data_IF_618812671206
#
_entry.id   IF_618812671206
#
_cell.length_a   1.000
_cell.length_b   1.000
_cell.length_c   1.000
_cell.angle_alpha   90.00
_cell.angle_beta   90.00
_cell.angle_gamma   90.00
#
_symmetry.space_group_name_H-M   'P 1'
#
loop_
_entity.id
_entity.type
_entity.pdbx_description
1 polymer ?
#
# COMPACT_ATOMS: atom_id res chain seq x y z
N UNK A 1 -3.86 5.01 9.07
CA UNK A 1 -4.95 4.82 9.63
C UNK A 1 -5.59 6.23 9.04
N UNK A 2 -6.53 6.40 7.90
CA UNK A 2 -6.84 7.52 8.22
C UNK A 2 -8.71 7.99 8.80
N UNK A 3 -8.71 8.31 9.85
CA UNK A 3 -9.89 8.38 10.84
C UNK A 3 -10.82 9.58 10.48
N UNK A 4 -9.98 10.38 10.00
CA UNK A 4 -11.40 11.55 9.77
C UNK A 4 -12.04 11.20 8.83
N UNK A 5 -13.82 10.79 8.52
CA UNK A 5 -14.71 10.42 7.10
C UNK A 5 -14.84 11.33 6.81
N UNK A 6 -14.91 12.91 6.80
CA UNK A 6 -14.73 13.97 5.77
C UNK A 6 -13.66 15.09 6.22
N UNK A 7 -12.99 15.45 5.00
CA UNK A 7 -11.55 15.98 4.83
C UNK A 7 -12.16 17.57 5.44
N UNK A 8 -10.96 17.32 6.58
CA UNK A 8 -10.43 18.91 7.24
C UNK A 8 -9.95 19.97 6.51
N UNK A 9 -10.22 20.84 6.85
CA UNK A 9 -9.86 21.96 6.64
C UNK A 9 -7.55 21.83 6.50
N UNK A 10 -7.50 21.44 7.67
CA UNK A 10 -5.77 20.71 7.88
C UNK A 10 -5.26 19.88 6.95
N UNK A 11 -6.23 19.06 6.83
CA UNK A 11 -6.03 17.50 5.51
C UNK A 11 -5.89 18.31 4.43
N UNK A 12 -6.89 19.40 4.06
CA UNK A 12 -6.78 19.61 2.49
C UNK A 12 -5.87 20.66 2.35
N UNK A 13 -5.18 21.35 3.16
CA UNK A 13 -4.21 22.53 3.32
C UNK A 13 -3.03 21.67 3.21
N UNK A 14 -2.95 20.45 3.60
CA UNK A 14 -1.69 19.47 3.60
C UNK A 14 -1.31 19.09 2.12
N UNK A 15 -2.98 18.81 1.77
CA UNK A 15 -2.97 17.59 0.49
C UNK A 15 -3.45 18.16 -0.69
N UNK A 16 -3.75 19.67 -0.83
CA UNK A 16 -4.52 20.26 -1.66
C UNK A 16 -4.45 19.82 -3.43
N UNK A 17 -3.20 19.91 -3.74
CA UNK A 17 -3.02 18.82 -5.28
C UNK A 17 -3.51 18.10 -5.17
N UNK A 18 -3.68 16.85 -4.40
CA UNK A 18 -4.26 15.39 -4.06
C UNK A 18 -5.92 15.78 -4.52
N UNK A 19 -6.69 16.40 -3.39
CA UNK A 19 -7.80 17.35 -3.52
C UNK A 19 -8.10 17.94 -4.78
N UNK A 20 -7.72 18.56 -5.04
CA UNK A 20 -8.30 19.92 -6.28
C UNK A 20 -8.18 19.06 -7.61
N UNK A 21 -7.21 17.95 -7.97
CA UNK A 21 -7.33 17.02 -8.94
C UNK A 21 -8.42 16.16 -9.06
N UNK A 22 -8.93 15.83 -7.77
CA UNK A 22 -10.27 14.86 -7.58
C UNK A 22 -11.14 15.39 -7.58
N UNK A 23 -11.16 16.88 -7.50
CA UNK A 23 -12.65 18.22 -7.01
C UNK A 23 -13.25 17.68 -5.67
N UNK A 24 -12.14 17.46 -4.88
CA UNK A 24 -13.11 17.09 -3.67
C UNK A 24 -12.75 18.31 -3.01
N UNK A 25 -13.58 18.86 -2.03
CA UNK A 25 -13.89 19.85 -1.26
C UNK A 25 -13.47 19.89 0.71
N UNK A 26 -13.49 20.80 1.41
CA UNK A 26 -13.18 20.34 2.93
C UNK A 26 -14.97 20.04 3.27
N UNK A 27 -15.18 19.09 4.16
CA UNK A 27 -16.66 18.16 4.45
C UNK A 27 -17.07 17.29 3.05
N UNK A 28 -16.24 17.38 2.54
CA UNK A 28 -16.65 15.99 1.28
C UNK A 28 -15.96 14.61 1.80
N UNK A 29 -16.88 13.31 1.05
CA UNK A 29 -16.07 11.87 1.77
C UNK A 29 -14.50 12.12 2.00
N UNK A 30 -14.01 11.75 3.00
CA UNK A 30 -12.83 11.06 2.38
C UNK A 30 -12.05 10.11 1.63
N UNK A 31 -11.35 10.45 0.93
CA UNK A 31 -12.03 9.34 0.19
C UNK A 31 -10.34 7.89 0.35
N UNK A 32 -9.69 8.63 1.51
CA UNK A 32 -8.75 7.41 2.36
C UNK A 32 -9.79 7.07 3.94
N UNK A 33 -10.82 7.34 4.17
CA UNK A 33 -11.39 7.04 5.18
C UNK A 33 -11.77 5.74 5.52
N UNK A 34 -11.14 5.44 6.29
CA UNK A 34 -10.99 3.83 7.14
C UNK A 34 -10.42 2.96 6.07
N UNK A 35 -9.09 3.45 5.50
CA UNK A 35 -8.04 2.93 5.05
C UNK A 35 -6.98 2.71 5.68
N UNK A 36 -6.28 1.35 5.44
CA UNK A 36 -5.13 1.67 5.74
C UNK A 36 -3.94 1.65 4.54
N UNK A 37 -2.66 2.01 4.61
CA UNK A 37 -1.48 1.88 3.87
C UNK A 37 -0.61 0.47 4.35
N UNK A 38 -1.33 -0.74 4.47
CA UNK A 38 0.09 -1.92 5.05
C UNK A 38 1.10 -1.76 4.85
N UNK A 39 2.30 -1.90 5.72
CA UNK A 39 3.86 -1.62 5.55
C UNK A 39 4.19 -2.96 6.21
N UNK A 40 4.99 -3.92 5.54
CA UNK A 40 5.03 -5.46 5.82
C UNK A 40 6.79 -5.10 5.98
N UNK A 41 7.89 -5.38 6.77
CA UNK A 41 9.11 -6.07 6.96
C UNK A 41 8.93 -7.34 6.81
N UNK A 42 9.56 -8.34 5.64
CA UNK A 42 9.63 -9.28 5.66
C UNK A 42 10.93 -10.09 4.86
N UNK A 43 11.11 -11.06 5.94
CA UNK A 43 12.25 -11.77 5.44
C UNK A 43 12.47 -13.15 5.06
N UNK A 44 12.92 -13.16 3.78
CA UNK A 44 12.93 -14.24 2.87
C UNK A 44 14.28 -14.90 2.86
N UNK A 45 14.50 -16.06 3.50
CA UNK A 45 15.30 -17.10 2.89
C UNK A 45 15.64 -17.81 1.47
N UNK A 46 16.57 -16.83 1.10
CA UNK A 46 17.38 -17.16 -0.38
C UNK A 46 18.68 -17.69 -0.68
N UNK A 47 19.22 -18.32 -1.71
CA UNK A 47 20.34 -19.07 -1.96
C UNK A 47 21.32 -17.86 -1.81
N UNK A 48 22.80 -18.20 -1.51
CA UNK A 48 23.56 -17.61 -0.99
C UNK A 48 24.04 -16.83 -2.21
N UNK A 49 23.95 -17.50 -3.45
CA UNK A 49 24.01 -16.68 -4.61
C UNK A 49 22.94 -15.59 -5.67
N UNK A 50 22.08 -15.26 -4.60
CA UNK A 50 20.70 -14.96 -5.25
C UNK A 50 21.05 -13.38 -6.23
N UNK A 51 21.47 -13.15 -5.29
CA UNK A 51 21.97 -11.24 -5.76
C UNK A 51 23.42 -11.43 -6.95
N UNK A 52 23.62 -12.63 -7.31
CA UNK A 52 24.76 -12.99 -8.19
C UNK A 52 24.26 -13.78 -9.45
N UNK A 53 23.15 -14.50 -8.99
CA UNK A 53 22.25 -15.13 -10.51
C UNK A 53 21.10 -14.64 -10.40
N UNK A 54 21.01 -13.88 -11.14
CA UNK A 54 19.86 -13.15 -11.40
C UNK A 54 18.41 -14.03 -12.14
N UNK A 55 18.95 -15.26 -12.71
CA UNK A 55 18.18 -16.06 -13.06
C UNK A 55 17.48 -16.96 -11.18
N UNK A 56 17.94 -16.55 -10.38
CA UNK A 56 17.40 -17.30 -9.06
C UNK A 56 16.37 -16.16 -8.52
N UNK A 57 16.10 -15.13 -9.28
CA UNK A 57 14.75 -14.31 -8.40
C UNK A 57 13.98 -15.02 -8.55
N UNK A 58 13.46 -14.45 -7.07
CA UNK A 58 12.14 -15.03 -7.13
C UNK A 58 10.78 -14.00 -8.28
N UNK A 59 10.50 -14.80 -8.58
CA UNK A 59 8.90 -14.17 -9.48
C UNK A 59 8.31 -13.04 -9.00
N UNK A 60 7.31 -12.34 -9.55
CA UNK A 60 6.25 -11.95 -8.93
C UNK A 60 5.20 -12.95 -8.65
N UNK A 61 4.92 -13.34 -9.43
CA UNK A 61 3.95 -14.83 -9.62
C UNK A 61 4.23 -15.74 -8.60
N UNK A 62 5.27 -16.19 -7.59
CA UNK A 62 6.34 -16.93 -7.34
C UNK A 62 5.76 -16.40 -5.79
N UNK A 63 6.17 -14.80 -5.37
CA UNK A 63 5.63 -14.35 -4.36
C UNK A 63 4.46 -14.18 -4.23
N UNK A 64 3.39 -14.36 -5.29
CA UNK A 64 2.06 -13.87 -4.59
C UNK A 64 1.19 -14.58 -4.43
N UNK A 65 2.04 -16.37 -5.57
CA UNK A 65 1.38 -17.75 -4.42
C UNK A 65 2.07 -17.43 -3.26
N UNK A 66 3.07 -17.36 -2.34
CA UNK A 66 3.39 -17.40 -1.12
C UNK A 66 2.69 -16.07 -0.51
N UNK A 67 2.39 -15.38 -0.98
CA UNK A 67 1.66 -14.61 0.05
C UNK A 67 0.43 -15.04 0.01
N UNK A 68 -0.07 -15.78 -0.77
CA UNK A 68 -1.46 -16.44 -0.64
C UNK A 68 -2.23 -17.46 -0.25
N UNK A 69 -0.66 -18.12 0.01
CA UNK A 69 -0.81 -19.35 0.97
C UNK A 69 -0.69 -19.32 2.30
N UNK A 70 -0.12 -18.01 2.98
CA UNK A 70 0.47 -17.55 4.38
C UNK A 70 -0.90 -16.68 5.09
N UNK A 71 -2.08 -16.51 3.74
CA UNK A 71 -3.37 -15.35 4.39
C UNK A 71 -3.60 -16.25 4.26
N UNK A 72 -4.19 -17.42 3.48
CA UNK A 72 -5.66 -18.14 3.55
C UNK A 72 -7.08 -17.58 2.67
N UNK A 73 -5.62 -16.59 1.58
CA UNK A 73 -6.42 -15.66 0.24
C UNK A 73 -6.91 -16.93 -0.66
N UNK A 74 -8.46 -17.13 -0.79
CA UNK A 74 -8.73 -18.18 -1.75
C UNK A 74 -8.64 -17.55 -3.61
#
# INVERSE_FOLDING_TARGET
YDKERFITEEMYERRKGYFDRRGLKVNDNNPTYDTYNPHFHVLLCVNKSYFTDTKSYISQKEWLEMWREVTDLP
#
